data_IF_475369020383
#
_entry.id   IF_475369020383
#
_cell.length_a   1.000
_cell.length_b   1.000
_cell.length_c   1.000
_cell.angle_alpha   90.00
_cell.angle_beta   90.00
_cell.angle_gamma   90.00
#
_symmetry.space_group_name_H-M   'P 1'
#
loop_
_entity.id
_entity.type
_entity.pdbx_description
1 polymer ?
#
# COMPACT_ATOMS: atom_id res chain seq x y z
N UNK A 1 -30.08 5.28 1.91
CA UNK A 1 -29.52 5.61 3.07
C UNK A 1 -28.28 4.14 3.50
N UNK A 2 -27.16 4.32 2.81
CA UNK A 2 -26.54 2.88 2.97
C UNK A 2 -26.01 3.10 4.02
N UNK A 3 -26.02 2.61 5.00
CA UNK A 3 -25.01 2.42 6.65
C UNK A 3 -23.81 2.15 6.50
N UNK A 4 -23.15 3.35 6.92
CA UNK A 4 -21.36 3.28 7.09
C UNK A 4 -21.13 2.36 8.37
N UNK A 5 -20.71 1.23 7.84
CA UNK A 5 -20.17 0.07 8.91
C UNK A 5 -19.56 0.69 10.16
N UNK A 6 -20.21 0.70 11.16
CA UNK A 6 -19.36 1.33 12.40
C UNK A 6 -18.58 0.09 12.59
N UNK A 7 -17.11 0.65 12.30
CA UNK A 7 -15.45 0.24 12.78
C UNK A 7 -15.39 0.86 14.14
N UNK A 8 -14.74 -0.13 14.87
CA UNK A 8 -14.27 -0.18 16.36
C UNK A 8 -13.54 1.15 16.54
N UNK A 9 -13.91 2.38 16.96
CA UNK A 9 -13.05 3.59 17.24
C UNK A 9 -11.72 3.45 17.10
N UNK A 10 -10.65 3.55 16.24
CA UNK A 10 -9.41 3.54 15.99
C UNK A 10 -9.19 4.62 16.51
N UNK A 11 -8.05 4.93 17.52
CA UNK A 11 -7.69 6.08 18.44
C UNK A 11 -6.89 6.42 17.30
N UNK A 12 -7.06 7.93 16.20
CA UNK A 12 -6.44 8.72 15.11
C UNK A 12 -7.18 8.21 14.40
N UNK A 13 -7.71 9.86 13.90
CA UNK A 13 -7.92 9.60 12.50
C UNK A 13 -6.59 9.13 11.76
N UNK A 14 -7.43 8.25 10.44
CA UNK A 14 -6.05 7.87 9.44
C UNK A 14 -5.28 9.04 9.03
N UNK A 15 -3.85 9.58 9.05
CA UNK A 15 -3.22 10.75 8.36
C UNK A 15 -3.92 11.01 6.94
N UNK A 16 -4.61 12.48 6.94
CA UNK A 16 -4.29 12.78 6.05
C UNK A 16 -4.24 12.85 4.80
N UNK A 17 -4.53 12.14 3.68
CA UNK A 17 -3.74 11.76 2.47
C UNK A 17 -3.59 13.15 2.00
N UNK A 18 -2.98 14.56 2.61
CA UNK A 18 -2.75 15.73 1.96
C UNK A 18 -1.04 15.91 1.77
N UNK A 19 -0.53 14.82 1.55
CA UNK A 19 1.32 15.44 0.85
C UNK A 19 0.90 15.53 -0.34
N UNK A 20 2.46 16.00 -1.02
CA UNK A 20 2.36 16.38 -2.50
C UNK A 20 3.19 15.31 -3.16
N UNK A 21 3.16 14.14 -2.77
CA UNK A 21 3.61 13.01 -3.28
C UNK A 21 2.27 12.26 -3.90
N UNK A 22 2.81 11.56 -5.41
CA UNK A 22 1.76 11.21 -6.20
C UNK A 22 1.64 10.11 -5.69
N UNK A 23 1.72 9.44 -5.07
CA UNK A 23 1.21 8.02 -4.51
C UNK A 23 1.48 8.15 -2.81
N UNK A 24 0.50 7.92 -1.69
CA UNK A 24 0.50 8.23 -0.38
C UNK A 24 -0.05 6.98 0.05
N UNK A 25 0.09 6.52 0.97
CA UNK A 25 -0.10 5.03 1.57
C UNK A 25 -0.14 5.20 3.15
N UNK A 26 -1.58 5.91 3.72
CA UNK A 26 -1.48 6.30 5.61
C UNK A 26 -1.74 4.73 5.66
N UNK A 27 -1.25 4.56 7.12
CA UNK A 27 -1.63 3.47 7.72
C UNK A 27 -2.28 4.21 9.44
N UNK A 28 -2.91 3.25 9.90
CA UNK A 28 -3.35 3.92 11.62
C UNK A 28 -2.35 3.50 12.22
N UNK A 29 -1.97 4.44 13.73
CA UNK A 29 -1.66 4.01 14.44
C UNK A 29 -1.71 2.47 14.82
N UNK A 30 -0.80 2.10 15.70
CA UNK A 30 -0.89 0.66 16.19
C UNK A 30 -2.38 0.29 17.40
N UNK A 31 -2.90 -0.41 16.75
CA UNK A 31 -3.85 -0.88 18.32
C UNK A 31 -3.76 -1.90 17.99
N UNK A 32 -5.00 -2.32 19.52
CA UNK A 32 -5.15 -3.85 19.99
C UNK A 32 -5.66 -4.68 19.29
N UNK A 33 -4.87 -5.96 19.30
CA UNK A 33 -5.05 -7.05 17.85
C UNK A 33 -5.98 -8.01 18.70
N UNK A 34 -7.15 -8.81 18.24
CA UNK A 34 -7.83 -10.19 18.82
C UNK A 34 -7.19 -11.35 18.59
N UNK A 35 -6.49 -11.96 19.43
CA UNK A 35 -6.12 -12.78 19.23
C UNK A 35 -6.24 -14.18 18.63
N UNK A 36 -7.55 -14.30 18.30
CA UNK A 36 -8.46 -15.42 17.70
C UNK A 36 -8.36 -14.87 15.81
N UNK A 37 -8.07 -13.19 15.41
CA UNK A 37 -7.99 -12.94 14.49
C UNK A 37 -6.56 -13.03 13.61
N UNK A 38 -5.66 -12.62 14.94
CA UNK A 38 -4.51 -13.01 14.65
C UNK A 38 -4.38 -14.54 14.09
N UNK A 39 -4.41 -15.19 14.82
CA UNK A 39 -4.27 -16.65 14.74
C UNK A 39 -4.69 -17.40 13.58
N UNK A 40 -5.88 -17.19 13.22
CA UNK A 40 -6.51 -17.37 11.58
C UNK A 40 -6.62 -16.52 10.44
N UNK A 41 -5.50 -15.46 10.48
CA UNK A 41 -5.24 -14.54 9.93
C UNK A 41 -5.21 -14.92 8.00
N UNK A 42 -3.97 -15.69 8.34
CA UNK A 42 -3.78 -16.58 7.12
C UNK A 42 -4.64 -17.40 6.65
N UNK A 43 -5.68 -17.75 7.32
CA UNK A 43 -7.65 -18.48 6.74
C UNK A 43 -7.77 -17.63 6.00
N UNK A 44 -8.17 -16.30 6.85
CA UNK A 44 -8.94 -15.35 6.94
C UNK A 44 -8.77 -14.92 5.42
N UNK A 45 -7.13 -14.33 5.02
CA UNK A 45 -6.73 -13.92 3.92
C UNK A 45 -7.06 -14.74 2.76
N UNK A 46 -7.29 -15.83 2.65
CA UNK A 46 -7.76 -16.74 1.44
C UNK A 46 -8.43 -16.18 0.38
N UNK A 47 -9.75 -15.76 0.88
CA UNK A 47 -10.79 -15.49 -0.40
C UNK A 47 -10.13 -14.09 -0.87
N UNK A 48 -9.59 -13.37 -0.22
CA UNK A 48 -8.83 -12.00 -0.63
C UNK A 48 -7.83 -12.46 -1.93
N UNK A 49 -6.85 -13.49 -1.38
CA UNK A 49 -5.86 -13.76 -2.67
C UNK A 49 -6.57 -14.23 -3.36
N UNK A 50 -7.44 -15.41 -3.49
CA UNK A 50 -8.07 -16.22 -4.52
C UNK A 50 -8.88 -14.92 -5.59
N UNK A 51 -9.16 -13.93 -5.07
CA UNK A 51 -10.03 -12.82 -6.10
C UNK A 51 -8.89 -11.69 -6.40
N UNK A 52 -8.00 -11.67 -5.82
CA UNK A 52 -6.89 -10.56 -5.96
C UNK A 52 -5.83 -11.26 -7.24
N UNK A 53 -6.06 -12.73 -7.30
CA UNK A 53 -5.19 -13.18 -8.23
C UNK A 53 -5.75 -12.99 -9.46
N UNK A 54 -7.30 -13.28 -9.76
CA UNK A 54 -8.52 -13.26 -11.00
C UNK A 54 -7.92 -11.54 -11.29
N UNK A 55 -8.38 -10.88 -10.11
CA UNK A 55 -8.21 -9.68 -10.34
C UNK A 55 -6.41 -8.65 -11.13
N UNK A 56 -5.83 -9.60 -10.71
CA UNK A 56 -3.90 -9.62 -10.84
C UNK A 56 -4.10 -9.77 -12.45
N UNK A 57 -4.68 -10.83 -12.95
CA UNK A 57 -4.56 -11.37 -14.20
C UNK A 57 -5.13 -10.40 -14.99
N UNK A 58 -6.26 -9.90 -14.72
CA UNK A 58 -7.01 -8.85 -15.62
C UNK A 58 -6.33 -7.44 -15.19
N UNK A 59 -5.39 -7.38 -14.38
CA UNK A 59 -4.87 -5.79 -13.95
C UNK A 59 -3.55 -6.25 -14.84
N UNK A 60 -2.45 -7.25 -15.44
CA UNK A 60 -1.73 -7.77 -16.20
C UNK A 60 -2.68 -7.14 -17.83
N UNK A 61 -3.55 -7.21 -18.13
CA UNK A 61 -4.12 -7.10 -19.52
C UNK A 61 -4.03 -5.66 -19.70
N UNK A 62 -4.53 -4.87 -18.48
CA UNK A 62 -5.03 -3.89 -18.47
C UNK A 62 -3.90 -2.67 -18.24
N UNK A 63 -2.87 -3.10 -17.83
CA UNK A 63 -1.34 -2.48 -17.80
C UNK A 63 -0.82 -2.61 -18.70
N UNK A 64 -0.94 -3.77 -19.71
CA UNK A 64 -0.69 -3.73 -21.22
C UNK A 64 -0.69 -3.38 -22.14
N UNK A 65 -2.53 -2.75 -21.99
CA UNK A 65 -2.83 -2.12 -23.29
C UNK A 65 -2.52 -0.65 -22.58
N UNK A 66 -2.77 -0.57 -21.20
CA UNK A 66 -2.29 0.96 -20.70
C UNK A 66 -1.32 1.03 -21.67
N UNK A 67 -0.47 0.86 -21.10
CA UNK A 67 1.21 1.13 -21.82
C UNK A 67 1.53 1.60 -22.85
N UNK A 68 0.31 1.07 -24.11
CA UNK A 68 0.36 1.09 -25.24
C UNK A 68 -0.12 2.66 -25.37
N UNK A 69 -1.39 2.82 -24.89
CA UNK A 69 -2.01 4.01 -24.60
C UNK A 69 -0.95 5.45 -23.62
N UNK A 70 -0.35 4.83 -22.44
CA UNK A 70 0.54 5.89 -22.02
C UNK A 70 1.73 6.29 -23.06
N UNK A 71 2.38 5.59 -23.97
CA UNK A 71 3.31 5.57 -24.82
C UNK A 71 3.13 6.60 -25.74
N UNK A 72 1.99 6.58 -26.59
CA UNK A 72 1.64 7.38 -27.13
C UNK A 72 1.01 8.85 -27.37
N UNK A 73 -0.05 8.43 -25.89
CA UNK A 73 -0.45 9.99 -25.00
C UNK A 73 -0.01 10.66 -24.25
N UNK A 74 1.03 9.96 -23.61
CA UNK A 74 1.86 10.47 -22.59
C UNK A 74 0.69 10.57 -21.18
N UNK A 75 -0.11 9.86 -21.50
CA UNK A 75 -1.17 9.46 -20.08
C UNK A 75 -1.45 8.19 -20.09
N UNK A 76 -1.51 7.66 -18.86
CA UNK A 76 -2.48 6.26 -18.77
C UNK A 76 -4.04 6.62 -18.57
N UNK A 77 -4.83 5.99 -20.25
CA UNK A 77 -5.86 5.72 -20.26
C UNK A 77 -7.24 5.93 -19.12
N UNK A 78 -8.18 6.39 -19.05
CA UNK A 78 -9.20 6.68 -17.97
C UNK A 78 -9.90 5.86 -16.90
N UNK A 79 -9.98 4.25 -18.05
CA UNK A 79 -10.53 3.31 -18.02
C UNK A 79 -9.63 2.21 -16.81
N UNK A 80 -8.14 1.94 -17.66
CA UNK A 80 -6.79 1.35 -16.98
C UNK A 80 -6.26 2.11 -15.52
N UNK A 81 -6.50 3.47 -15.60
CA UNK A 81 -6.21 4.44 -14.15
C UNK A 81 -7.43 4.20 -13.09
N UNK A 82 -8.53 4.01 -13.43
CA UNK A 82 -9.81 3.61 -12.62
C UNK A 82 -9.30 2.29 -11.55
N UNK A 83 -9.03 1.19 -13.26
CA UNK A 83 -9.03 -0.03 -12.34
C UNK A 83 -8.01 -0.88 -11.80
N UNK A 84 -6.75 0.11 -12.01
CA UNK A 84 -5.10 -0.21 -11.64
C UNK A 84 -5.54 0.31 -10.33
N UNK A 85 -5.92 1.72 -9.91
CA UNK A 85 -6.23 1.98 -8.58
C UNK A 85 -7.28 1.68 -7.69
N UNK A 86 -8.29 0.97 -8.19
CA UNK A 86 -8.68 0.46 -7.37
C UNK A 86 -8.15 -1.22 -7.25
N UNK A 87 -7.54 -1.87 -7.82
CA UNK A 87 -7.17 -3.02 -8.00
C UNK A 87 -5.67 -2.66 -6.83
N UNK A 88 -5.12 -1.70 -6.62
CA UNK A 88 -3.81 -0.97 -5.85
C UNK A 88 -4.61 -0.92 -4.11
N UNK A 89 -5.73 -0.19 -4.31
CA UNK A 89 -6.19 0.31 -2.88
C UNK A 89 -6.93 -1.35 -2.51
N UNK A 90 -7.57 -2.31 -2.95
CA UNK A 90 -8.40 -3.16 -2.49
C UNK A 90 -6.79 -4.35 -2.11
N UNK A 91 -6.03 -4.04 -2.94
CA UNK A 91 -4.37 -4.82 -2.74
C UNK A 91 -3.87 -4.49 -1.19
N UNK A 92 -3.91 -2.99 -1.24
CA UNK A 92 -2.79 -2.24 -0.13
C UNK A 92 -3.43 -2.94 1.46
N UNK A 93 -5.25 -2.85 1.85
CA UNK A 93 -5.64 -3.33 2.54
C UNK A 93 -5.53 -4.22 2.82
N UNK A 94 -4.87 -5.27 1.82
CA UNK A 94 -4.94 -7.07 2.32
C UNK A 94 -3.52 -7.11 2.73
N UNK A 95 -2.74 -6.32 2.21
CA UNK A 95 -1.55 -5.99 2.35
C UNK A 95 -1.43 -5.93 4.01
N UNK A 96 -1.70 -4.87 4.45
CA UNK A 96 -1.82 -3.79 5.90
C UNK A 96 -2.49 -5.04 7.06
N UNK A 97 -3.07 -5.67 6.25
CA UNK A 97 -4.18 -6.93 7.15
C UNK A 97 -2.74 -8.17 7.36
N UNK A 98 -2.85 -8.40 6.40
CA UNK A 98 -1.87 -9.61 6.55
C UNK A 98 -0.20 -8.90 7.52
N UNK A 99 0.07 -7.87 7.70
CA UNK A 99 1.45 -7.47 8.00
C UNK A 99 1.04 -6.93 8.97
N UNK A 100 -0.24 -7.39 10.21
CA UNK A 100 -0.61 -7.11 11.28
C UNK A 100 -0.54 -5.68 11.87
N UNK A 101 -0.63 -4.68 10.97
CA UNK A 101 -0.95 -3.08 10.78
C UNK A 101 -2.33 -3.15 11.09
N UNK A 102 -3.70 -3.77 10.86
CA UNK A 102 -4.86 -3.86 11.63
C UNK A 102 -5.42 -4.66 11.88
N UNK A 103 -6.41 -5.23 12.64
CA UNK A 103 -7.55 -6.24 12.68
C UNK A 103 -8.63 -6.30 12.29
N UNK A 104 -9.02 -5.24 11.23
CA UNK A 104 -10.23 -5.28 10.26
C UNK A 104 -9.75 -5.90 9.37
N UNK A 105 -10.99 -6.75 9.38
CA UNK A 105 -11.10 -7.41 8.19
C UNK A 105 -11.49 -6.86 6.52
N UNK A 106 -10.46 -6.84 5.85
CA UNK A 106 -10.39 -5.42 4.26
C UNK A 106 -12.00 -6.11 4.00
N UNK A 107 -12.64 -4.74 3.20
CA UNK A 107 -13.66 -5.11 2.48
C UNK A 107 -13.27 -5.44 1.17
N UNK A 108 -13.97 -6.87 0.53
CA UNK A 108 -14.03 -6.59 -1.21
C UNK A 108 -14.70 -5.41 -1.50
N UNK A 109 -13.84 -4.20 -2.06
CA UNK A 109 -14.15 -3.13 -2.92
C UNK A 109 -12.98 -2.21 -3.33
N UNK A 110 -13.10 -1.78 -4.25
CA UNK A 110 -12.26 -1.11 -5.45
C UNK A 110 -12.19 0.42 -4.63
N UNK A 111 -13.26 0.90 -4.15
CA UNK A 111 -13.63 2.93 -3.90
C UNK A 111 -12.97 2.60 -2.61
N UNK A 112 -12.48 4.08 -2.53
CA UNK A 112 -11.45 4.04 -1.30
C UNK A 112 -12.58 4.09 -0.08
N UNK A 113 -12.33 4.37 0.69
CA UNK A 113 -13.06 3.47 2.37
C UNK A 113 -12.40 4.34 3.30
N UNK A 114 -13.24 5.85 3.49
CA UNK A 114 -12.16 6.89 4.50
C UNK A 114 -12.15 5.98 5.76
N UNK A 115 -13.12 5.11 6.36
CA UNK A 115 -12.80 4.78 7.78
C UNK A 115 -12.20 3.52 7.98
N UNK A 116 -11.04 3.13 6.66
CA UNK A 116 -10.63 1.65 6.74
C UNK A 116 -9.13 2.47 7.33
N UNK A 117 -8.22 2.05 8.39
CA UNK A 117 -6.80 2.19 8.97
C UNK A 117 -6.12 2.17 7.84
N UNK A 118 -6.02 1.18 6.78
CA UNK A 118 -5.12 1.33 5.68
C UNK A 118 -5.33 1.75 4.17
N UNK A 119 -4.99 2.71 4.32
CA UNK A 119 -5.48 3.62 2.53
C UNK A 119 -4.19 3.93 1.68
N UNK A 120 -4.47 4.00 0.40
CA UNK A 120 -3.82 4.63 -0.43
C UNK A 120 -4.75 5.31 -1.49
N UNK A 121 -3.72 6.84 -1.58
CA UNK A 121 -4.03 7.81 -2.36
C UNK A 121 -3.24 7.61 -3.94
N UNK A 122 -3.58 8.03 -5.09
CA UNK A 122 -2.99 8.08 -5.86
C UNK A 122 -3.70 9.31 -7.04
N UNK A 123 -2.84 9.89 -7.45
CA UNK A 123 -2.99 11.27 -7.90
C UNK A 123 -1.96 11.15 -9.80
N UNK A 124 -2.95 10.81 -10.44
CA UNK A 124 -2.71 10.66 -11.95
C UNK A 124 -1.67 12.17 -12.20
N UNK A 125 -0.61 11.49 -12.94
CA UNK A 125 -0.01 12.66 -13.73
C UNK A 125 0.61 12.43 -14.82
N UNK A 126 0.95 13.31 -15.52
CA UNK A 126 1.52 12.91 -16.83
C UNK A 126 2.88 11.70 -16.95
N UNK A 127 3.19 11.48 -18.11
CA UNK A 127 3.85 10.26 -17.99
C UNK A 127 5.19 10.47 -18.83
N UNK A 128 6.16 10.79 -18.81
CA UNK A 128 6.87 10.60 -19.70
C UNK A 128 7.52 9.71 -20.81
N UNK A 129 6.74 9.37 -21.89
CA UNK A 129 6.91 8.66 -22.78
C UNK A 129 8.39 7.77 -22.69
N UNK A 130 9.22 8.13 -22.59
CA UNK A 130 10.95 7.52 -22.40
C UNK A 130 10.90 6.74 -21.61
N UNK A 131 10.55 7.41 -20.94
CA UNK A 131 10.86 6.08 -19.13
C UNK A 131 9.15 5.21 -18.88
N UNK A 132 7.96 6.01 -19.73
CA UNK A 132 7.09 4.42 -20.28
C UNK A 132 7.90 3.38 -20.79
N UNK A 133 8.65 3.94 -21.92
CA UNK A 133 9.05 2.69 -23.06
C UNK A 133 9.96 1.97 -22.12
N UNK A 134 11.09 2.42 -21.41
CA UNK A 134 11.95 1.49 -20.29
C UNK A 134 11.41 1.67 -19.26
N UNK A 135 10.50 1.35 -19.14
CA UNK A 135 9.66 1.25 -17.74
C UNK A 135 10.25 -0.06 -17.00
N UNK A 136 10.57 -1.12 -17.43
CA UNK A 136 10.46 -2.70 -17.18
C UNK A 136 12.07 -2.39 -16.79
N UNK A 137 13.16 -1.93 -17.27
CA UNK A 137 14.54 -2.02 -17.43
C UNK A 137 14.45 -0.95 -15.86
N UNK A 138 14.24 0.40 -16.26
CA UNK A 138 14.17 1.49 -14.88
C UNK A 138 13.98 0.81 -13.55
N UNK A 139 12.86 0.21 -13.58
CA UNK A 139 11.89 -0.88 -12.18
C UNK A 139 13.22 -2.11 -11.82
N UNK A 140 13.84 -2.19 -12.44
CA UNK A 140 15.31 -3.52 -11.64
C UNK A 140 15.99 -2.58 -10.47
N UNK A 141 16.13 -2.00 -10.41
CA UNK A 141 16.95 -1.52 -8.92
C UNK A 141 15.86 -1.99 -8.05
N UNK A 142 14.68 -0.85 -8.55
CA UNK A 142 13.84 -1.28 -7.23
C UNK A 142 13.11 -2.50 -7.22
N UNK A 143 13.19 -3.61 -8.25
CA UNK A 143 12.53 -4.80 -7.98
C UNK A 143 13.56 -5.54 -6.99
N UNK A 144 14.65 -5.31 -7.12
CA UNK A 144 16.18 -6.21 -6.17
C UNK A 144 15.66 -5.64 -4.96
N UNK A 145 15.45 -3.97 -4.44
CA UNK A 145 15.07 -3.59 -3.47
C UNK A 145 13.96 -4.26 -2.58
N UNK A 146 12.48 -4.25 -3.34
CA UNK A 146 11.76 -4.71 -3.03
C UNK A 146 11.60 -5.84 -2.48
N UNK A 147 12.33 -7.28 -3.30
CA UNK A 147 12.45 -8.18 -3.26
C UNK A 147 13.46 -8.54 -1.56
N UNK A 148 14.25 -7.26 -1.91
CA UNK A 148 15.00 -8.20 -0.65
C UNK A 148 14.48 -8.06 1.10
N UNK A 149 13.94 -6.42 0.96
CA UNK A 149 12.87 -6.14 1.57
C UNK A 149 11.57 -6.63 2.01
N UNK A 150 11.02 -7.31 1.46
CA UNK A 150 9.59 -8.00 1.34
C UNK A 150 10.24 -9.67 1.97
N UNK A 151 11.64 -10.32 1.56
CA UNK A 151 12.34 -11.56 1.67
C UNK A 151 12.24 -11.46 3.55
N UNK A 152 12.69 -9.86 3.67
CA UNK A 152 13.05 -9.88 5.27
C UNK A 152 12.20 -9.29 6.27
N UNK A 153 10.98 -9.21 5.50
CA UNK A 153 9.76 -8.70 6.37
C UNK A 153 9.20 -10.07 6.65
N UNK A 154 8.87 -10.93 5.47
CA UNK A 154 8.10 -12.00 6.12
C UNK A 154 9.13 -12.94 6.61
N UNK A 155 10.68 -12.53 7.15
CA UNK A 155 10.84 -13.35 7.76
C UNK A 155 10.87 -12.85 9.14
N UNK A 156 10.73 -11.86 9.60
CA UNK A 156 10.26 -11.09 11.28
C UNK A 156 8.91 -10.81 10.99
N UNK A 157 7.89 -11.43 9.78
CA UNK A 157 6.47 -11.26 10.03
C UNK A 157 6.22 -12.55 10.82
N UNK A 158 7.12 -13.88 11.28
CA UNK A 158 6.65 -15.33 11.96
C UNK A 158 6.66 -14.45 13.12
N UNK A 159 8.31 -13.71 13.58
CA UNK A 159 8.25 -13.14 14.93
C UNK A 159 7.17 -12.23 15.41
N UNK A 160 6.69 -11.61 14.54
CA UNK A 160 5.75 -10.65 14.74
C UNK A 160 4.53 -11.23 14.81
N UNK A 161 4.11 -12.12 14.46
CA UNK A 161 2.65 -13.18 14.10
C UNK A 161 2.53 -13.31 15.88
N UNK A 162 3.67 -14.48 16.01
CA UNK A 162 3.78 -14.87 17.60
C UNK A 162 4.10 -14.25 18.92
N UNK A 163 4.49 -13.33 18.82
CA UNK A 163 4.86 -11.81 19.87
C UNK A 163 3.15 -10.92 19.79
N UNK A 164 2.85 -10.96 18.53
CA UNK A 164 0.95 -10.08 18.63
C UNK A 164 0.05 -11.18 18.90
N UNK A 165 0.24 -12.81 18.73
CA UNK A 165 -0.61 -13.32 19.03
C UNK A 165 -1.10 -13.87 21.10
N UNK A 166 0.54 -13.48 21.43
CA UNK A 166 0.82 -13.84 22.74
C UNK A 166 0.20 -12.29 23.74
N UNK A 167 0.51 -11.42 23.19
CA UNK A 167 0.39 -10.35 23.36
C UNK A 167 -1.07 -9.10 23.48
N UNK A 168 -1.21 -9.87 22.08
CA UNK A 168 -2.32 -8.84 21.62
C UNK A 168 -2.01 -7.71 20.81
N UNK A 169 -0.59 -7.20 20.80
CA UNK A 169 -0.47 -5.98 20.40
C UNK A 169 0.69 -6.11 19.56
N UNK A 170 1.42 -5.47 18.22
CA UNK A 170 2.36 -5.51 17.28
C UNK A 170 3.43 -4.41 17.83
N UNK A 171 4.44 -5.11 18.63
CA UNK A 171 5.50 -3.76 18.69
C UNK A 171 5.43 -2.34 18.48
N UNK A 172 5.66 -1.42 18.54
CA UNK A 172 5.66 -0.15 17.68
C UNK A 172 6.73 0.03 16.81
N UNK A 173 7.98 -0.80 17.08
CA UNK A 173 8.90 -1.05 16.22
C UNK A 173 8.75 -1.34 15.08
N UNK A 174 7.87 -2.50 15.15
CA UNK A 174 7.18 -3.29 13.86
C UNK A 174 6.67 -2.89 13.07
N UNK A 175 5.15 -2.41 14.07
CA UNK A 175 4.67 -1.50 13.14
C UNK A 175 4.91 -0.28 12.07
N UNK A 176 5.59 0.20 12.97
CA UNK A 176 6.81 1.59 11.77
C UNK A 176 7.87 0.74 10.82
N UNK A 177 8.11 -0.66 10.76
CA UNK A 177 9.15 -1.36 9.89
C UNK A 177 8.17 -1.69 8.68
N UNK A 178 6.88 -2.49 9.48
CA UNK A 178 5.73 -2.87 7.99
C UNK A 178 5.12 -1.49 7.63
N UNK A 179 5.13 -0.83 8.24
CA UNK A 179 4.32 0.24 7.43
C UNK A 179 5.67 0.55 6.31
N UNK A 180 6.90 1.12 6.55
CA UNK A 180 7.94 1.36 5.88
C UNK A 180 7.85 0.35 4.85
N UNK A 181 7.76 -0.97 4.97
CA UNK A 181 7.95 -2.03 3.87
C UNK A 181 6.61 -1.91 2.86
N UNK A 182 5.31 -1.76 3.76
CA UNK A 182 4.18 -1.53 3.26
C UNK A 182 3.79 -0.45 2.13
N UNK A 183 4.82 0.79 2.78
CA UNK A 183 4.70 2.00 1.85
C UNK A 183 5.64 1.87 0.57
N UNK A 184 6.68 1.49 0.91
CA UNK A 184 7.72 0.93 -0.46
C UNK A 184 6.97 0.19 -1.81
N UNK A 185 7.04 -1.02 -0.79
CA UNK A 185 6.41 -1.91 -1.90
C UNK A 185 4.91 -1.25 -2.84
N UNK A 186 4.02 -0.63 -1.67
CA UNK A 186 2.99 0.01 -2.50
C UNK A 186 3.50 1.46 -3.85
N UNK A 187 4.62 1.83 -3.14
CA UNK A 187 5.15 3.29 -4.65
C UNK A 187 5.63 2.28 -5.82
N UNK A 188 6.39 1.49 -5.27
CA UNK A 188 6.84 0.65 -6.20
C UNK A 188 6.14 -0.15 -7.36
N UNK A 189 4.57 -0.68 -6.57
CA UNK A 189 3.71 -1.54 -7.67
C UNK A 189 2.91 -0.17 -8.01
N UNK A 190 2.60 0.88 -7.57
CA UNK A 190 1.85 1.61 -8.51
C UNK A 190 3.18 2.06 -9.34
N UNK A 191 4.39 2.84 -9.19
CA UNK A 191 5.23 2.90 -10.68
C UNK A 191 5.17 1.65 -11.59
N UNK A 192 5.10 0.51 -11.38
CA UNK A 192 5.33 -0.22 -12.21
C UNK A 192 3.47 -0.42 -12.85
N UNK A 193 3.03 -0.08 -12.00
CA UNK A 193 1.26 -0.14 -13.19
C UNK A 193 1.06 1.35 -13.89
N UNK A 194 2.17 1.77 -14.04
CA UNK A 194 1.74 3.15 -14.72
C UNK A 194 0.97 4.39 -14.08
N UNK A 195 0.86 3.89 -12.84
CA UNK A 195 -0.19 4.69 -12.22
C UNK A 195 0.68 6.13 -11.70
N UNK A 196 2.14 6.54 -11.65
CA UNK A 196 3.16 7.25 -11.34
C UNK A 196 3.90 7.37 -12.08
N UNK A 197 4.62 8.67 -12.42
CA UNK A 197 5.82 8.97 -13.17
C UNK A 197 6.70 8.76 -12.22
N UNK A 198 6.78 8.77 -10.45
CA UNK A 198 7.75 8.97 -9.75
C UNK A 198 8.37 7.72 -9.18
N UNK A 199 9.53 7.75 -9.74
CA UNK A 199 10.38 6.39 -9.02
C UNK A 199 10.39 6.21 -7.82
N UNK A 200 10.13 4.86 -6.83
CA UNK A 200 9.90 4.78 -5.75
C UNK A 200 11.56 4.94 -5.08
N UNK A 201 11.92 6.35 -4.85
CA UNK A 201 13.04 6.38 -4.03
C UNK A 201 12.79 6.38 -2.49
N UNK A 202 14.17 6.27 -1.85
CA UNK A 202 13.75 6.20 -0.45
C UNK A 202 12.77 4.84 0.60
N UNK A 203 13.65 4.43 1.39
CA UNK A 203 13.05 3.03 1.85
C UNK A 203 12.04 3.78 3.31
N UNK A 204 12.67 4.69 3.93
CA UNK A 204 11.94 5.33 5.13
C UNK A 204 11.39 6.92 4.85
N UNK A 205 11.00 7.12 3.75
CA UNK A 205 10.55 8.61 3.00
C UNK A 205 10.32 8.86 2.09
N UNK A 206 10.02 9.83 1.94
CA UNK A 206 9.73 10.61 0.68
C UNK A 206 10.52 11.90 0.81
N UNK A 207 11.69 12.17 0.47
CA UNK A 207 12.88 13.13 0.64
C UNK A 207 11.87 14.68 0.93
N UNK A 208 10.89 14.93 0.87
CA UNK A 208 10.10 15.88 0.34
C UNK A 208 8.26 15.98 0.75
N UNK A 209 8.45 15.44 2.41
CA UNK A 209 7.26 15.36 2.53
C UNK A 209 6.77 14.20 3.90
N UNK A 210 7.69 13.74 4.44
CA UNK A 210 7.67 12.93 6.02
C UNK A 210 6.54 14.07 6.96
N UNK A 211 5.66 13.40 7.18
CA UNK A 211 4.95 13.52 8.53
C UNK A 211 6.03 13.97 9.66
N UNK A 212 6.23 15.34 9.77
CA UNK A 212 6.64 16.08 11.25
C UNK A 212 6.23 14.53 12.31
N UNK A 213 7.03 14.05 12.89
CA UNK A 213 6.49 13.50 14.48
C UNK A 213 6.19 14.42 15.29
N UNK A 214 5.07 14.36 15.74
CA UNK A 214 5.13 14.78 17.16
C UNK A 214 6.66 15.07 18.00
N UNK A 215 7.55 15.95 18.19
CA UNK A 215 8.99 16.37 18.96
C UNK A 215 9.86 16.12 17.87
N UNK A 216 9.89 16.19 16.32
CA UNK A 216 10.91 16.46 15.96
C UNK A 216 11.35 18.10 15.97
N UNK A 217 12.53 18.56 15.77
CA UNK A 217 12.49 19.89 15.80
C UNK A 217 12.47 20.39 14.54
N UNK A 218 12.03 21.41 14.66
CA UNK A 218 12.14 21.94 12.58
C UNK A 218 13.32 21.71 12.49
N UNK A 219 13.22 21.41 11.04
CA UNK A 219 14.47 21.59 10.17
C UNK A 219 14.89 22.84 9.99
N UNK A 220 16.43 22.97 10.29
CA UNK A 220 17.11 23.84 10.22
C UNK A 220 17.23 24.54 8.75
N UNK A 221 16.35 25.66 8.53
CA UNK A 221 16.50 26.74 7.61
C UNK A 221 18.46 26.64 6.83
#
# INVERSE_FOLDING_TARGET
MTGIPSYPSYPATPEQLTGPAPVQVAVAEAARQRRATVAFRLILVIPHLFVLYFLGLVASVVVFIGWWGALFTGRLPDFAANYLAGYMRWSVRVGGYVSLLTDIYPPFAFEDDPGYPVRLAVTQERLNRLAVFFRIILAIPAAIVTAVVISGAAIVSIIAWLVTLITGELPAALHLAFTSVLRYRFRYNCYLLLLTPSYPGGLFGDASGAPSYPGEPPAAE
#
